data_IF_117098115514
#
_entry.id   IF_117098115514
#
_cell.length_a   1.000
_cell.length_b   1.000
_cell.length_c   1.000
_cell.angle_alpha   90.00
_cell.angle_beta   90.00
_cell.angle_gamma   90.00
#
_symmetry.space_group_name_H-M   'P 1'
#
loop_
_entity.id
_entity.type
_entity.pdbx_description
1 polymer ?
2 non-polymer ?
3 water ?
#
# COMPACT_ATOMS: atom_id res chain seq x y z
N UNK A 1 -19.04 5.18 9.82
CA UNK A 1 -18.12 6.14 9.14
C UNK A 1 -17.59 5.56 7.83
N UNK A 2 -17.95 6.19 6.72
CA UNK A 2 -17.52 5.73 5.41
C UNK A 2 -16.56 6.66 4.67
N UNK A 3 -15.91 7.57 5.38
CA UNK A 3 -14.96 8.49 4.75
C UNK A 3 -13.66 7.72 4.51
N UNK A 4 -12.92 8.11 3.48
CA UNK A 4 -11.65 7.46 3.19
C UNK A 4 -10.69 8.44 2.56
N UNK A 5 -9.43 8.03 2.50
CA UNK A 5 -8.37 8.79 1.88
C UNK A 5 -7.78 7.73 0.98
N UNK A 6 -7.38 8.11 -0.23
CA UNK A 6 -6.84 7.11 -1.11
C UNK A 6 -5.65 7.53 -1.96
N UNK A 7 -4.88 6.51 -2.34
CA UNK A 7 -3.71 6.65 -3.19
C UNK A 7 -3.88 5.45 -4.13
N UNK A 8 -4.28 5.72 -5.37
CA UNK A 8 -4.51 4.66 -6.33
C UNK A 8 -3.47 4.53 -7.43
N UNK A 9 -3.18 3.29 -7.80
CA UNK A 9 -2.24 3.03 -8.88
C UNK A 9 -0.78 3.37 -8.67
N UNK A 10 -0.35 3.49 -7.42
CA UNK A 10 1.05 3.77 -7.17
C UNK A 10 1.78 2.58 -7.76
N UNK A 11 2.93 2.82 -8.37
CA UNK A 11 3.66 1.73 -8.99
C UNK A 11 5.12 1.84 -8.64
N UNK A 12 5.71 0.72 -8.29
CA UNK A 12 7.11 0.72 -7.92
C UNK A 12 7.86 -0.42 -8.59
N UNK A 13 9.14 -0.20 -8.83
CA UNK A 13 9.96 -1.23 -9.42
C UNK A 13 10.76 -1.81 -8.28
N UNK A 14 10.41 -3.04 -7.89
CA UNK A 14 11.09 -3.71 -6.81
C UNK A 14 11.51 -5.09 -7.26
N UNK A 15 12.34 -5.74 -6.45
CA UNK A 15 12.84 -7.07 -6.78
C UNK A 15 12.29 -8.17 -5.88
N UNK A 16 11.05 -8.02 -5.45
CA UNK A 16 10.45 -9.03 -4.59
C UNK A 16 9.98 -10.21 -5.42
N UNK A 17 9.97 -11.38 -4.80
CA UNK A 17 9.54 -12.58 -5.49
C UNK A 17 10.16 -13.83 -4.90
N UNK A 18 9.39 -14.93 -4.94
CA UNK A 18 9.81 -16.22 -4.41
C UNK A 18 10.81 -16.94 -5.32
N UNK A 19 10.77 -16.61 -6.61
CA UNK A 19 11.68 -17.20 -7.59
C UNK A 19 12.96 -16.37 -7.64
N UNK A 20 14.11 -17.03 -7.53
CA UNK A 20 15.39 -16.35 -7.56
C UNK A 20 15.52 -15.40 -8.74
N UNK A 21 15.04 -15.84 -9.91
CA UNK A 21 15.08 -15.03 -11.13
C UNK A 21 14.25 -13.76 -10.97
N UNK A 22 13.21 -13.83 -10.15
CA UNK A 22 12.35 -12.68 -9.91
C UNK A 22 13.14 -11.60 -9.19
N UNK A 23 13.82 -11.98 -8.12
CA UNK A 23 14.62 -11.03 -7.35
C UNK A 23 15.80 -10.48 -8.15
N UNK A 24 16.25 -11.25 -9.14
CA UNK A 24 17.37 -10.85 -9.99
C UNK A 24 16.94 -9.71 -10.91
N UNK A 25 15.97 -10.02 -11.78
CA UNK A 25 15.44 -9.08 -12.76
C UNK A 25 14.56 -7.94 -12.21
N UNK A 26 13.54 -8.28 -11.42
CA UNK A 26 12.65 -7.27 -10.88
C UNK A 26 11.43 -7.03 -11.75
N UNK A 27 10.49 -6.24 -11.27
CA UNK A 27 9.28 -5.94 -12.03
C UNK A 27 8.56 -4.73 -11.42
N UNK A 28 7.45 -4.35 -12.02
CA UNK A 28 6.69 -3.23 -11.50
C UNK A 28 5.54 -3.78 -10.64
N UNK A 29 5.37 -3.18 -9.46
CA UNK A 29 4.30 -3.56 -8.54
C UNK A 29 3.36 -2.37 -8.46
N UNK A 30 2.06 -2.63 -8.63
CA UNK A 30 1.04 -1.58 -8.55
C UNK A 30 0.40 -1.66 -7.16
N UNK A 31 0.28 -0.52 -6.47
CA UNK A 31 -0.30 -0.49 -5.12
C UNK A 31 -1.43 0.52 -4.92
N UNK A 32 -2.50 0.04 -4.27
CA UNK A 32 -3.68 0.83 -3.96
C UNK A 32 -3.80 0.88 -2.45
N UNK A 33 -3.91 2.07 -1.88
CA UNK A 33 -4.03 2.19 -0.44
C UNK A 33 -5.25 3.04 -0.06
N UNK A 34 -6.15 2.46 0.74
CA UNK A 34 -7.36 3.14 1.20
C UNK A 34 -7.36 3.17 2.72
N UNK A 35 -7.40 4.37 3.28
CA UNK A 35 -7.38 4.54 4.73
C UNK A 35 -8.70 5.04 5.29
N UNK A 36 -9.16 4.42 6.37
CA UNK A 36 -10.40 4.83 7.02
C UNK A 36 -10.06 5.98 7.96
N UNK A 37 -10.62 7.15 7.69
CA UNK A 37 -10.35 8.31 8.51
C UNK A 37 -11.57 9.21 8.50
N UNK A 38 -11.88 9.82 9.65
CA UNK A 38 -13.00 10.75 9.77
C UNK A 38 -12.49 12.11 9.26
N UNK A 39 -13.11 12.62 8.18
CA UNK A 39 -12.68 13.89 7.57
C UNK A 39 -13.65 15.07 7.68
N UNK A 40 -14.46 15.09 8.73
CA UNK A 40 -15.45 16.18 8.91
C UNK A 40 -14.86 17.38 9.62
N UNK A 41 -13.93 17.12 10.52
CA UNK A 41 -13.29 18.20 11.24
C UNK A 41 -12.44 18.94 10.22
N UNK A 42 -11.58 18.20 9.53
CA UNK A 42 -10.71 18.76 8.50
C UNK A 42 -11.55 19.40 7.41
N UNK A 43 -12.71 18.81 7.14
CA UNK A 43 -13.61 19.35 6.14
C UNK A 43 -14.28 20.60 6.67
N UNK A 44 -14.33 20.69 8.00
CA UNK A 44 -14.94 21.83 8.67
C UNK A 44 -13.92 22.95 8.86
N UNK A 45 -12.74 22.60 9.37
CA UNK A 45 -11.67 23.57 9.61
C UNK A 45 -10.88 23.96 8.37
N UNK A 46 -10.60 22.98 7.51
CA UNK A 46 -9.82 23.19 6.29
C UNK A 46 -8.35 23.18 6.69
N UNK A 47 -8.06 22.62 7.87
CA UNK A 47 -6.71 22.55 8.41
C UNK A 47 -6.08 21.18 8.21
N UNK A 48 -5.06 21.13 7.35
CA UNK A 48 -4.37 19.88 7.03
C UNK A 48 -3.88 19.11 8.26
N UNK A 49 -3.83 19.77 9.41
CA UNK A 49 -3.39 19.13 10.64
C UNK A 49 -4.49 18.25 11.24
N UNK A 50 -5.73 18.46 10.79
CA UNK A 50 -6.86 17.68 11.30
C UNK A 50 -7.14 16.45 10.44
N UNK A 51 -6.16 16.07 9.62
CA UNK A 51 -6.32 14.93 8.75
C UNK A 51 -5.00 14.23 8.47
N UNK A 52 -5.05 13.16 7.67
CA UNK A 52 -3.86 12.41 7.31
C UNK A 52 -3.28 12.84 5.96
N UNK A 53 -2.03 13.27 6.00
CA UNK A 53 -1.28 13.73 4.83
C UNK A 53 -0.88 12.54 3.94
N UNK A 54 -1.35 12.51 2.70
CA UNK A 54 -1.01 11.38 1.81
C UNK A 54 0.43 11.34 1.34
N UNK A 55 0.98 12.50 0.99
CA UNK A 55 2.36 12.53 0.55
C UNK A 55 3.23 11.78 1.53
N UNK A 56 2.89 11.89 2.81
CA UNK A 56 3.62 11.21 3.86
C UNK A 56 3.30 9.73 3.71
N UNK A 57 2.02 9.44 3.54
CA UNK A 57 1.57 8.06 3.38
C UNK A 57 2.33 7.40 2.24
N UNK A 58 2.43 8.11 1.11
CA UNK A 58 3.12 7.63 -0.09
C UNK A 58 4.59 7.35 0.20
N UNK A 59 5.17 8.14 1.09
CA UNK A 59 6.57 7.97 1.44
C UNK A 59 6.77 6.67 2.20
N UNK A 60 5.78 6.29 3.00
CA UNK A 60 5.87 5.06 3.77
C UNK A 60 5.74 3.89 2.81
N UNK A 61 4.74 3.97 1.94
CA UNK A 61 4.52 2.92 0.97
C UNK A 61 5.78 2.72 0.13
N UNK A 62 6.29 3.82 -0.41
CA UNK A 62 7.47 3.78 -1.25
C UNK A 62 8.66 3.12 -0.57
N UNK A 63 9.06 3.65 0.58
CA UNK A 63 10.20 3.13 1.33
C UNK A 63 10.13 1.62 1.57
N UNK A 64 8.92 1.06 1.55
CA UNK A 64 8.74 -0.37 1.74
C UNK A 64 8.78 -1.12 0.41
N UNK A 65 8.10 -0.59 -0.61
CA UNK A 65 8.06 -1.21 -1.93
C UNK A 65 9.41 -1.14 -2.63
N UNK A 66 10.16 -0.08 -2.37
CA UNK A 66 11.46 0.09 -2.98
C UNK A 66 12.60 -0.21 -2.00
N UNK A 67 12.30 -1.04 -1.00
CA UNK A 67 13.30 -1.41 -0.01
C UNK A 67 13.74 -2.85 -0.24
N UNK A 68 14.43 -3.43 0.74
CA UNK A 68 14.91 -4.81 0.64
C UNK A 68 13.93 -5.76 -0.06
N UNK A 69 14.47 -6.73 -0.80
CA UNK A 69 13.63 -7.69 -1.50
C UNK A 69 13.12 -8.81 -0.59
N UNK A 70 11.81 -9.04 -0.64
CA UNK A 70 11.15 -10.08 0.16
C UNK A 70 10.52 -11.13 -0.76
N UNK A 71 9.88 -12.13 -0.16
CA UNK A 71 9.28 -13.20 -0.94
C UNK A 71 7.84 -12.95 -1.39
N UNK A 72 6.96 -12.69 -0.43
CA UNK A 72 5.55 -12.51 -0.76
C UNK A 72 4.97 -11.11 -0.75
N UNK A 73 3.88 -10.98 -1.50
CA UNK A 73 3.13 -9.74 -1.61
C UNK A 73 2.48 -9.51 -0.26
N UNK A 74 2.10 -10.61 0.40
CA UNK A 74 1.45 -10.56 1.71
C UNK A 74 2.35 -9.93 2.76
N UNK A 75 3.66 -10.03 2.55
CA UNK A 75 4.64 -9.47 3.47
C UNK A 75 4.79 -7.97 3.25
N UNK A 76 4.70 -7.56 2.00
CA UNK A 76 4.83 -6.16 1.68
C UNK A 76 3.59 -5.40 2.14
N UNK A 77 2.42 -5.99 1.90
CA UNK A 77 1.15 -5.37 2.27
C UNK A 77 0.97 -5.29 3.78
N UNK A 78 1.54 -6.26 4.49
CA UNK A 78 1.46 -6.33 5.95
C UNK A 78 2.45 -5.34 6.60
N UNK A 79 3.55 -5.08 5.91
CA UNK A 79 4.53 -4.14 6.41
C UNK A 79 4.02 -2.73 6.20
N UNK A 80 3.28 -2.52 5.11
CA UNK A 80 2.70 -1.21 4.79
C UNK A 80 1.52 -0.88 5.71
N UNK A 81 0.61 -1.84 5.88
CA UNK A 81 -0.56 -1.65 6.74
C UNK A 81 -0.10 -1.41 8.17
N UNK A 82 0.75 -2.30 8.67
CA UNK A 82 1.26 -2.17 10.03
C UNK A 82 2.00 -0.84 10.21
N UNK A 83 2.77 -0.43 9.20
CA UNK A 83 3.52 0.83 9.27
C UNK A 83 2.64 2.09 9.26
N UNK A 84 1.55 2.05 8.49
CA UNK A 84 0.65 3.19 8.42
C UNK A 84 -0.15 3.36 9.71
N UNK A 85 -0.66 2.26 10.25
CA UNK A 85 -1.44 2.28 11.48
C UNK A 85 -0.64 2.71 12.71
N UNK A 86 0.63 2.31 12.76
CA UNK A 86 1.49 2.65 13.88
C UNK A 86 1.82 4.13 13.93
N UNK A 87 1.85 4.76 12.77
CA UNK A 87 2.20 6.17 12.72
C UNK A 87 1.03 7.15 12.75
N UNK A 88 -0.17 6.68 12.43
CA UNK A 88 -1.33 7.58 12.42
C UNK A 88 -2.52 7.05 13.21
N UNK A 89 -2.89 7.79 14.25
CA UNK A 89 -4.01 7.43 15.12
C UNK A 89 -5.36 7.64 14.42
N UNK A 90 -5.43 8.68 13.58
CA UNK A 90 -6.66 8.99 12.85
C UNK A 90 -7.09 7.90 11.87
N UNK A 91 -6.15 7.06 11.43
CA UNK A 91 -6.48 5.99 10.51
C UNK A 91 -7.12 4.88 11.32
N UNK A 92 -8.44 4.73 11.20
CA UNK A 92 -9.14 3.70 11.95
C UNK A 92 -8.91 2.31 11.37
N UNK A 93 -8.62 2.27 10.07
CA UNK A 93 -8.39 1.01 9.36
C UNK A 93 -7.65 1.25 8.03
N UNK A 94 -6.78 0.31 7.66
CA UNK A 94 -5.99 0.41 6.44
C UNK A 94 -6.14 -0.79 5.50
N UNK A 95 -6.42 -0.51 4.23
CA UNK A 95 -6.56 -1.55 3.21
C UNK A 95 -5.43 -1.48 2.17
N UNK A 96 -4.69 -2.57 2.00
CA UNK A 96 -3.60 -2.57 1.02
C UNK A 96 -3.78 -3.60 -0.08
N UNK A 97 -3.67 -3.13 -1.32
CA UNK A 97 -3.81 -3.98 -2.50
C UNK A 97 -2.54 -3.90 -3.34
N UNK A 98 -1.96 -5.06 -3.64
CA UNK A 98 -0.76 -5.08 -4.45
C UNK A 98 -0.99 -6.00 -5.62
N UNK A 99 -0.74 -5.48 -6.82
CA UNK A 99 -0.94 -6.23 -8.05
C UNK A 99 0.36 -6.46 -8.79
N UNK A 100 0.54 -7.68 -9.28
CA UNK A 100 1.70 -8.04 -10.07
C UNK A 100 1.10 -8.27 -11.46
N UNK A 101 1.15 -7.24 -12.30
CA UNK A 101 0.57 -7.36 -13.62
C UNK A 101 1.39 -8.25 -14.56
N UNK A 102 2.61 -8.58 -14.16
CA UNK A 102 3.48 -9.41 -14.99
C UNK A 102 4.31 -10.44 -14.21
N UNK A 103 3.63 -11.35 -13.49
CA UNK A 103 4.37 -12.36 -12.73
C UNK A 103 4.92 -13.41 -13.68
N UNK A 104 5.70 -14.37 -13.15
CA UNK A 104 6.25 -15.42 -14.01
C UNK A 104 5.18 -16.47 -14.28
N UNK A 105 4.04 -16.03 -14.80
CA UNK A 105 2.93 -16.93 -15.10
C UNK A 105 2.64 -16.97 -16.60
N UNK A 106 3.00 -18.10 -17.25
CA UNK A 106 2.78 -18.28 -18.69
C UNK A 106 1.31 -18.19 -19.08
N UNK A 107 0.84 -16.99 -19.38
CA UNK A 107 -0.54 -16.83 -19.77
C UNK A 107 -0.96 -15.40 -20.06
N UNK A 108 -2.26 -15.23 -20.31
CA UNK A 108 -2.83 -13.92 -20.60
C UNK A 108 -3.85 -13.59 -19.53
N UNK A 109 -3.50 -12.61 -18.71
CA UNK A 109 -4.34 -12.14 -17.61
C UNK A 109 -3.97 -10.69 -17.43
N UNK A 110 -4.83 -9.92 -16.79
CA UNK A 110 -4.55 -8.51 -16.58
C UNK A 110 -3.61 -8.29 -15.39
N UNK A 111 -3.65 -9.21 -14.42
CA UNK A 111 -2.81 -9.10 -13.24
C UNK A 111 -3.22 -10.06 -12.13
N UNK A 112 -2.29 -10.32 -11.22
CA UNK A 112 -2.56 -11.21 -10.09
C UNK A 112 -2.19 -10.46 -8.83
N UNK A 113 -2.63 -10.94 -7.68
CA UNK A 113 -2.28 -10.24 -6.46
C UNK A 113 -3.08 -10.55 -5.23
N UNK A 114 -2.88 -9.71 -4.21
CA UNK A 114 -3.56 -9.86 -2.94
C UNK A 114 -4.08 -8.53 -2.41
N UNK A 115 -4.92 -8.63 -1.40
CA UNK A 115 -5.48 -7.47 -0.75
C UNK A 115 -5.74 -7.84 0.70
N UNK A 116 -5.50 -6.88 1.58
CA UNK A 116 -5.71 -7.07 3.00
C UNK A 116 -6.29 -5.81 3.61
N UNK A 117 -7.06 -6.01 4.67
CA UNK A 117 -7.68 -4.92 5.41
C UNK A 117 -7.23 -5.10 6.85
N UNK A 118 -6.56 -4.08 7.39
CA UNK A 118 -6.04 -4.13 8.76
C UNK A 118 -6.58 -3.00 9.63
N UNK A 119 -7.48 -3.32 10.56
CA UNK A 119 -8.03 -2.28 11.43
C UNK A 119 -6.93 -1.82 12.39
N UNK A 120 -6.95 -0.53 12.74
CA UNK A 120 -5.96 0.07 13.65
C UNK A 120 -6.30 -0.24 15.11
N UNK A 121 -5.32 -0.76 15.84
CA UNK A 121 -5.48 -1.09 17.25
C UNK A 121 -4.92 0.01 18.15
X LIG B 1 5.07 -14.52 -5.10
X LIG B 1 4.13 -14.12 -4.14
X LIG B 1 2.94 -14.96 -3.95
X LIG B 1 2.77 -16.06 -4.67
X LIG B 1 3.80 -16.44 -5.67
X LIG B 1 4.95 -15.67 -5.88
X LIG B 1 1.80 -14.80 -3.04
X LIG B 1 0.99 -15.85 -3.28
X LIG B 1 1.49 -16.68 -4.25
X LIG B 1 -0.16 -16.06 -2.67
X LIG B 1 3.62 -17.65 -6.47
X LIG B 1 6.28 -13.69 -5.31
X LIG B 1 5.80 -16.00 -6.73
X LIG B 1 4.19 -13.12 -3.43
#
# INVERSE_FOLDING_TARGET
MQDTIFLKGMRFYGYHGALSAENEIGQIFKVDVTLKVDLSEAGRTDNVIDTVHYGEVFEEVKSIMEGKAVNLLEHLAERIANRINSQYNRVMETKVRITKENPPIPGHYDGVGIEIVRENK
209 N1 C2 C3 C4 N5 C6 N7 C8 N9 N10 C11 C15 O19 O20
#
